data_IF_761094402817
#
_entry.id   IF_761094402817
#
_cell.length_a   1.000
_cell.length_b   1.000
_cell.length_c   1.000
_cell.angle_alpha   90.00
_cell.angle_beta   90.00
_cell.angle_gamma   90.00
#
_symmetry.space_group_name_H-M   'P 1'
#
loop_
_entity.id
_entity.type
_entity.pdbx_description
1 polymer ?
#
# COMPACT_ATOMS: atom_id res chain seq x y z
N UNK A 1 21.30 -1.60 -11.21
CA UNK A 1 20.15 -1.28 -11.30
C UNK A 1 20.07 -0.78 -12.72
N UNK A 2 18.93 -1.71 -13.30
CA UNK A 2 18.21 -1.18 -14.66
C UNK A 2 17.31 0.25 -14.66
N UNK A 3 16.84 0.69 -15.77
CA UNK A 3 15.71 1.56 -15.37
C UNK A 3 14.67 1.03 -15.32
N UNK A 4 13.92 -0.35 -15.14
CA UNK A 4 13.39 -1.11 -14.80
C UNK A 4 13.20 -1.05 -13.10
N UNK A 5 14.48 -1.35 -13.01
CA UNK A 5 14.65 -1.52 -11.75
C UNK A 5 14.20 -0.14 -10.45
N UNK A 6 14.89 0.38 -11.26
CA UNK A 6 14.71 1.53 -10.70
C UNK A 6 13.46 2.28 -10.41
N UNK A 7 12.32 1.95 -11.52
CA UNK A 7 11.15 2.43 -11.53
C UNK A 7 10.23 1.52 -10.74
N UNK A 8 11.12 0.60 -10.70
CA UNK A 8 9.87 -0.63 -9.66
C UNK A 8 10.59 -0.28 -8.19
N UNK A 9 11.53 0.57 -7.70
CA UNK A 9 12.03 0.93 -6.46
C UNK A 9 11.38 1.70 -6.20
N UNK A 10 10.99 2.98 -6.72
CA UNK A 10 10.37 4.04 -7.06
C UNK A 10 8.74 3.49 -6.66
N UNK A 11 8.06 2.75 -7.51
CA UNK A 11 7.09 2.19 -7.43
C UNK A 11 6.25 1.70 -5.86
N UNK A 12 7.52 1.13 -5.51
CA UNK A 12 7.37 0.43 -4.25
C UNK A 12 7.14 1.48 -2.88
N UNK A 13 7.42 2.68 -3.46
CA UNK A 13 7.65 3.97 -2.59
C UNK A 13 6.02 4.34 -2.67
N UNK A 14 5.80 3.90 -3.38
CA UNK A 14 4.16 4.53 -4.09
C UNK A 14 3.38 3.72 -3.16
N UNK A 15 3.38 2.54 -3.43
CA UNK A 15 2.48 1.48 -2.72
C UNK A 15 2.67 1.29 -1.10
N UNK A 16 3.60 1.75 -0.33
CA UNK A 16 3.53 1.76 1.07
C UNK A 16 2.86 3.36 1.14
N UNK A 17 3.32 4.46 0.32
CA UNK A 17 2.67 5.70 0.81
C UNK A 17 0.79 5.55 0.81
N UNK A 18 0.77 4.27 -0.44
CA UNK A 18 -1.18 4.34 -0.80
C UNK A 18 -1.60 3.75 0.55
N UNK A 19 -0.85 2.79 1.00
CA UNK A 19 -0.88 1.73 2.24
C UNK A 19 -1.32 2.55 3.57
N UNK A 20 -0.76 3.39 3.54
CA UNK A 20 -0.88 4.58 4.88
C UNK A 20 -1.69 5.56 5.00
N UNK A 21 -2.11 5.75 3.40
CA UNK A 21 -3.24 6.69 2.94
C UNK A 21 -4.37 5.87 3.35
N UNK A 22 -4.48 4.76 2.70
CA UNK A 22 -5.59 3.77 3.14
C UNK A 22 -6.12 4.28 4.81
N UNK A 23 -4.80 3.68 5.42
CA UNK A 23 -5.19 3.58 7.12
C UNK A 23 -5.62 5.08 7.55
N UNK A 24 -5.26 6.17 7.23
CA UNK A 24 -5.30 7.38 7.69
C UNK A 24 -7.20 7.43 6.98
N UNK A 25 -7.85 6.94 5.86
CA UNK A 25 -8.94 6.82 5.36
C UNK A 25 -9.76 6.33 6.10
N UNK A 26 -8.92 4.95 6.72
CA UNK A 26 -10.02 4.09 7.39
C UNK A 26 -10.16 4.70 8.59
N UNK A 27 -9.30 5.38 9.30
CA UNK A 27 -9.00 5.76 10.70
C UNK A 27 -10.15 6.97 10.51
N UNK A 28 -10.41 8.37 9.67
CA UNK A 28 -11.54 8.97 9.46
C UNK A 28 -12.56 8.41 9.22
N UNK A 29 -13.03 7.55 8.53
CA UNK A 29 -14.03 6.60 8.50
C UNK A 29 -14.66 5.78 9.52
N UNK A 30 -13.96 5.51 10.56
CA UNK A 30 -14.31 5.02 11.70
C UNK A 30 -14.72 5.81 12.41
N UNK A 31 -13.85 7.32 12.83
CA UNK A 31 -14.62 8.47 13.43
C UNK A 31 -15.58 9.08 13.41
N UNK A 32 -16.15 8.92 11.54
CA UNK A 32 -17.31 9.46 11.01
C UNK A 32 -18.37 8.11 11.68
N UNK A 33 -17.99 7.41 12.46
CA UNK A 33 -19.16 5.67 12.40
C UNK A 33 -19.27 5.28 11.47
N UNK A 34 -18.39 5.10 10.29
CA UNK A 34 -19.09 4.32 9.06
C UNK A 34 -18.47 2.88 8.82
N UNK A 35 -18.53 2.20 9.95
CA UNK A 35 -17.53 1.01 9.97
C UNK A 35 -17.49 0.39 8.56
N UNK A 36 -18.62 -0.17 7.75
CA UNK A 36 -17.96 -1.07 6.64
C UNK A 36 -17.09 -0.16 6.20
N UNK A 37 -17.22 0.91 5.79
CA UNK A 37 -16.42 1.64 4.94
C UNK A 37 -14.75 1.85 5.93
N UNK A 38 -14.65 1.97 6.66
CA UNK A 38 -13.56 1.92 7.66
C UNK A 38 -13.21 0.58 7.61
N UNK A 39 -13.59 -0.63 7.65
CA UNK A 39 -13.43 -2.28 7.18
C UNK A 39 -12.87 -2.41 5.76
N UNK A 40 -13.18 -2.01 4.92
CA UNK A 40 -12.72 -1.94 3.40
C UNK A 40 -11.93 -1.01 3.15
N UNK A 41 -11.41 -0.29 3.81
CA UNK A 41 -9.93 0.71 3.52
C UNK A 41 -9.30 0.04 4.67
N UNK A 42 -8.81 -0.31 5.95
CA UNK A 42 -7.84 -1.66 6.65
C UNK A 42 -7.44 -2.12 5.50
N UNK A 43 -8.58 -3.11 4.98
CA UNK A 43 -8.31 -4.34 4.08
C UNK A 43 -7.37 -3.86 3.04
N UNK A 44 -7.72 -2.69 2.50
CA UNK A 44 -7.27 -1.79 1.35
C UNK A 44 -5.54 -1.91 2.07
N UNK A 45 -5.55 -0.96 2.73
CA UNK A 45 -4.24 -0.78 3.12
C UNK A 45 -3.61 -2.03 3.16
N UNK A 46 -3.59 -3.00 3.74
CA UNK A 46 -2.86 -4.14 4.11
C UNK A 46 -2.92 -5.07 2.24
N UNK A 47 -4.01 -4.49 1.40
CA UNK A 47 -3.41 -5.21 -0.03
C UNK A 47 -2.28 -4.21 -0.39
N UNK A 48 -1.99 -2.74 -0.19
CA UNK A 48 -0.95 -2.48 -1.42
C UNK A 48 -0.13 -2.22 -0.36
N UNK A 49 0.71 -2.58 0.98
CA UNK A 49 1.28 -3.45 1.80
C UNK A 49 2.09 -4.53 1.14
N UNK A 50 1.17 -5.32 0.95
CA UNK A 50 1.75 -7.03 0.08
C UNK A 50 1.83 -6.26 -1.40
N UNK A 51 1.13 -5.35 -2.16
CA UNK A 51 1.68 -4.94 -3.43
C UNK A 51 3.43 -4.31 -3.23
N UNK A 52 3.35 -3.92 -2.48
CA UNK A 52 4.70 -3.47 -2.16
C UNK A 52 5.82 -4.32 -1.85
N UNK A 53 5.33 -5.22 -0.95
CA UNK A 53 6.16 -6.17 -0.61
C UNK A 53 6.52 -7.70 -1.94
N UNK A 54 5.16 -8.00 -2.38
CA UNK A 54 5.85 -8.47 -3.96
C UNK A 54 6.97 -7.79 -4.95
N UNK A 55 6.83 -6.87 -5.28
CA UNK A 55 7.69 -5.61 -6.18
C UNK A 55 9.15 -6.10 -5.20
N UNK A 56 9.46 -5.79 -3.61
CA UNK A 56 10.59 -5.97 -2.75
C UNK A 56 11.37 -7.76 -3.50
N UNK A 57 10.23 -8.29 -3.45
CA UNK A 57 10.82 -9.71 -3.61
C UNK A 57 10.81 -10.07 -4.99
N UNK A 58 10.27 -9.58 -6.10
CA UNK A 58 10.56 -9.45 -7.31
C UNK A 58 12.20 -8.72 -7.40
N UNK A 59 12.71 -8.16 -7.31
CA UNK A 59 14.09 -6.95 -7.37
C UNK A 59 14.92 -7.76 -6.01
N UNK A 60 14.51 -8.49 -5.30
CA UNK A 60 15.67 -9.53 -4.52
C UNK A 60 15.85 -11.36 -5.90
N UNK A 61 14.83 -11.54 -6.17
CA UNK A 61 15.12 -12.56 -7.05
C UNK A 61 15.59 -12.22 -8.33
N UNK A 62 15.83 -11.24 -8.53
CA UNK A 62 16.24 -10.58 -10.13
C UNK A 62 18.04 -10.27 -9.93
#
# INVERSE_FOLDING_TARGET
MTAFSSSLNEQIGHEFAASQQYIAIAVYYEDESLKELASHFYRQAVEERNHAMMMVQHLLDT
#
